data_IF_594184543604
#
_entry.id   IF_594184543604
#
_cell.length_a   1.000
_cell.length_b   1.000
_cell.length_c   1.000
_cell.angle_alpha   90.00
_cell.angle_beta   90.00
_cell.angle_gamma   90.00
#
_symmetry.space_group_name_H-M   'P 1'
#
loop_
_entity.id
_entity.type
_entity.pdbx_description
1 polymer ?
#
# COMPACT_ATOMS: atom_id res chain seq x y z
N UNK A 1 9.52 -10.07 -31.10
CA UNK A 1 8.41 -9.56 -30.87
C UNK A 1 8.33 -10.75 -30.19
N UNK A 2 8.01 -11.73 -30.14
CA UNK A 2 7.23 -12.79 -29.22
C UNK A 2 8.00 -12.75 -27.68
N UNK A 3 9.32 -12.46 -27.68
CA UNK A 3 10.26 -12.14 -26.74
C UNK A 3 9.73 -11.11 -25.89
N UNK A 4 9.97 -10.22 -26.38
CA UNK A 4 9.71 -8.75 -26.06
C UNK A 4 8.21 -8.77 -25.44
N UNK A 5 7.28 -9.19 -26.10
CA UNK A 5 5.85 -8.67 -25.98
C UNK A 5 5.64 -10.07 -24.37
N UNK A 6 6.49 -11.04 -24.43
CA UNK A 6 6.41 -11.87 -22.63
C UNK A 6 7.17 -11.22 -21.67
N UNK A 7 7.93 -10.53 -22.03
CA UNK A 7 8.91 -9.53 -21.02
C UNK A 7 7.74 -8.26 -20.15
N UNK A 8 7.17 -8.12 -21.83
CA UNK A 8 6.10 -6.63 -21.03
C UNK A 8 5.22 -7.55 -20.63
N UNK A 9 4.54 -8.30 -20.67
CA UNK A 9 3.07 -9.18 -20.20
C UNK A 9 3.72 -9.63 -18.69
N UNK A 10 4.71 -10.19 -18.75
CA UNK A 10 4.97 -10.83 -17.27
C UNK A 10 5.94 -10.03 -16.05
N UNK A 11 6.46 -8.76 -16.69
CA UNK A 11 7.55 -8.15 -16.32
C UNK A 11 6.81 -6.84 -15.65
N UNK A 12 6.62 -6.00 -17.13
CA UNK A 12 6.34 -4.47 -16.79
C UNK A 12 4.40 -4.62 -16.12
N UNK A 13 4.29 -5.27 -17.00
CA UNK A 13 2.84 -5.13 -16.60
C UNK A 13 1.84 -5.55 -14.79
N UNK A 14 2.85 -6.63 -14.38
CA UNK A 14 2.64 -7.16 -12.94
C UNK A 14 3.04 -6.00 -12.10
N UNK A 15 4.19 -5.65 -12.32
CA UNK A 15 5.26 -4.08 -11.93
C UNK A 15 4.46 -3.18 -11.91
N UNK A 16 3.82 -2.48 -12.64
CA UNK A 16 2.63 -1.46 -13.16
C UNK A 16 1.69 -1.56 -12.23
N UNK A 17 1.45 -2.61 -12.24
CA UNK A 17 0.02 -3.18 -11.53
C UNK A 17 0.05 -3.07 -10.05
N UNK A 18 1.44 -3.88 -9.72
CA UNK A 18 1.64 -3.38 -8.07
C UNK A 18 1.95 -1.88 -7.68
N UNK A 19 2.73 -1.12 -8.41
CA UNK A 19 2.92 0.27 -8.32
C UNK A 19 1.70 1.06 -7.93
N UNK A 20 0.57 0.83 -8.81
CA UNK A 20 -0.54 1.43 -9.17
C UNK A 20 -1.46 0.89 -7.95
N UNK A 21 -1.69 -0.46 -7.03
CA UNK A 21 -2.17 -1.02 -6.46
C UNK A 21 -1.55 -0.58 -5.18
N UNK A 22 -0.49 -0.47 -4.98
CA UNK A 22 0.61 0.35 -3.64
C UNK A 22 -0.43 1.95 -3.67
N UNK A 23 -0.24 2.33 -4.90
CA UNK A 23 -1.05 4.14 -5.12
C UNK A 23 -2.05 4.04 -3.89
N UNK A 24 -3.03 3.48 -4.88
CA UNK A 24 -4.51 3.53 -4.28
C UNK A 24 -4.58 3.25 -2.90
N UNK A 25 -3.58 1.83 -1.88
CA UNK A 25 -3.98 1.45 -1.13
C UNK A 25 -3.28 2.84 0.17
N UNK A 26 -1.87 3.54 -0.17
CA UNK A 26 -1.28 4.13 0.54
C UNK A 26 -2.27 5.10 0.61
N UNK A 27 -2.79 5.79 -0.55
CA UNK A 27 -3.88 6.84 -0.40
C UNK A 27 -4.85 7.04 0.13
N UNK A 28 -5.20 5.50 1.08
CA UNK A 28 -6.21 5.79 1.77
C UNK A 28 -5.74 5.19 3.67
N UNK A 29 -4.45 4.19 3.21
CA UNK A 29 -4.07 3.71 4.49
C UNK A 29 -3.51 5.17 5.11
N UNK A 30 -2.74 6.41 4.48
CA UNK A 30 -1.73 6.97 4.90
C UNK A 30 -2.75 8.14 5.78
N UNK A 31 -4.46 8.18 5.76
CA UNK A 31 -5.29 9.06 6.00
C UNK A 31 -5.60 8.93 7.67
N UNK A 32 -4.65 9.36 8.45
CA UNK A 32 -4.83 9.42 10.13
C UNK A 32 -5.79 10.38 10.37
N UNK A 33 -6.57 10.25 11.59
CA UNK A 33 -7.63 11.48 12.49
C UNK A 33 -6.33 11.62 14.06
N UNK A 34 -6.71 12.68 14.74
CA UNK A 34 -6.05 12.84 15.68
C UNK A 34 -6.27 11.76 17.10
N UNK A 35 -7.33 11.33 16.80
CA UNK A 35 -8.10 9.84 17.57
C UNK A 35 -8.39 10.43 18.89
N UNK A 36 -8.84 9.75 20.08
CA UNK A 36 -9.25 9.76 21.37
C UNK A 36 -7.41 9.86 22.24
N UNK A 37 -7.24 11.34 22.61
CA UNK A 37 -6.09 11.66 23.21
C UNK A 37 -6.11 11.29 24.90
N UNK A 38 -7.89 11.69 25.16
CA UNK A 38 -7.90 11.11 27.03
C UNK A 38 -7.36 9.76 27.20
N UNK A 39 -7.73 8.71 26.09
CA UNK A 39 -7.57 7.14 26.14
C UNK A 39 -6.18 6.69 25.43
N UNK A 40 -5.21 7.36 25.36
CA UNK A 40 -4.40 7.28 24.01
C UNK A 40 -3.43 6.93 25.80
N UNK A 41 -2.37 5.65 25.32
CA UNK A 41 -1.29 5.02 25.82
C UNK A 41 -0.20 5.62 24.88
N UNK A 42 -0.25 6.27 23.96
CA UNK A 42 1.33 6.70 23.87
C UNK A 42 0.62 8.33 22.58
N UNK A 43 1.20 9.16 22.80
CA UNK A 43 1.03 10.12 21.98
C UNK A 43 2.20 10.48 20.84
N UNK A 44 1.81 10.82 19.75
CA UNK A 44 2.59 11.08 18.77
C UNK A 44 2.82 12.24 18.01
N UNK A 45 3.51 12.78 18.04
CA UNK A 45 3.85 14.84 17.63
C UNK A 45 5.22 15.12 16.71
N UNK A 46 4.56 15.73 16.05
CA UNK A 46 5.41 15.70 14.26
C UNK A 46 6.33 16.99 14.85
N UNK A 47 7.49 16.40 14.90
CA UNK A 47 8.65 17.83 14.53
C UNK A 47 9.14 18.06 13.35
N UNK A 48 9.89 17.45 12.48
CA UNK A 48 9.70 17.52 11.31
C UNK A 48 9.51 16.74 10.01
N UNK A 49 8.92 16.95 9.16
CA UNK A 49 8.81 16.29 7.32
C UNK A 49 9.66 16.21 6.63
N UNK A 50 10.49 15.41 6.30
CA UNK A 50 10.77 15.22 4.70
C UNK A 50 9.88 14.84 3.78
N UNK A 51 10.25 15.11 2.38
CA UNK A 51 9.34 14.72 1.37
C UNK A 51 10.13 13.49 0.90
N UNK A 52 9.44 12.91 0.34
CA UNK A 52 10.31 11.45 -0.47
C UNK A 52 9.11 11.50 -1.88
N UNK A 53 9.88 10.52 -2.68
CA UNK A 53 9.18 10.07 -4.14
C UNK A 53 9.65 10.48 -5.42
N UNK A 54 9.79 10.78 -6.05
CA UNK A 54 8.06 10.40 -6.48
C UNK A 54 7.88 8.45 -6.94
N UNK A 55 8.75 8.21 -6.88
CA UNK A 55 8.40 6.45 -7.30
C UNK A 55 9.06 5.52 -6.10
N UNK A 56 8.72 5.13 -5.11
CA UNK A 56 9.19 3.92 -3.78
C UNK A 56 8.30 2.66 -4.38
N UNK A 57 8.62 1.69 -3.13
CA UNK A 57 7.88 0.21 -3.11
C UNK A 57 6.15 0.55 -2.39
N UNK A 58 6.17 2.15 -2.19
CA UNK A 58 4.92 2.05 -1.58
C UNK A 58 4.08 2.88 -2.79
N UNK A 59 4.56 2.60 -4.06
CA UNK A 59 3.82 3.23 -5.33
C UNK A 59 4.28 4.49 -5.66
N UNK A 60 3.72 5.17 -6.64
CA UNK A 60 3.64 6.35 -6.75
C UNK A 60 3.60 7.39 -6.19
N UNK A 61 3.85 8.45 -6.51
CA UNK A 61 3.32 9.64 -5.35
C UNK A 61 4.57 10.50 -4.54
N UNK A 62 4.21 11.65 -3.91
CA UNK A 62 5.21 11.93 -3.07
C UNK A 62 4.76 11.57 -1.22
N UNK A 63 5.49 11.10 -0.58
CA UNK A 63 5.13 10.95 0.82
C UNK A 63 5.91 11.89 1.85
N UNK A 64 5.64 11.83 2.94
CA UNK A 64 6.30 12.34 3.77
C UNK A 64 6.81 11.20 4.98
N UNK A 65 8.07 11.51 5.65
CA UNK A 65 9.01 10.87 6.64
C UNK A 65 8.99 11.98 7.69
N UNK A 66 8.62 11.45 8.59
CA UNK A 66 8.60 12.63 9.96
C UNK A 66 9.14 12.03 10.78
N UNK A 67 10.22 13.03 11.40
CA UNK A 67 10.47 12.53 13.03
C UNK A 67 8.96 13.13 14.13
N UNK A 68 8.96 12.15 14.84
CA UNK A 68 7.91 12.19 15.98
C UNK A 68 8.89 12.53 17.06
N UNK A 69 8.04 13.11 18.02
CA UNK A 69 8.43 12.69 19.28
C UNK A 69 7.14 11.53 20.16
N UNK A 70 7.44 10.50 20.95
CA UNK A 70 6.30 10.00 21.38
C UNK A 70 6.42 10.13 22.53
N UNK A 71 5.50 10.54 23.73
CA UNK A 71 4.68 10.55 24.91
C UNK A 71 4.34 9.43 24.87
N UNK A 72 4.70 8.32 26.16
CA UNK A 72 4.11 7.43 26.61
C UNK A 72 3.27 7.79 28.09
N UNK A 73 2.21 7.23 28.05
CA UNK A 73 1.51 7.83 29.70
C UNK A 73 2.58 7.73 30.99
N UNK A 74 3.39 6.78 31.02
CA UNK A 74 4.33 6.52 31.96
C UNK A 74 4.96 7.61 31.70
N UNK A 75 5.21 8.98 30.74
CA UNK A 75 5.43 9.99 31.76
C UNK A 75 7.26 9.62 30.57
N UNK A 76 7.69 8.72 29.93
CA UNK A 76 8.56 8.38 28.77
C UNK A 76 8.50 8.72 27.79
N UNK A 77 9.17 9.70 27.20
CA UNK A 77 9.81 10.53 25.50
C UNK A 77 10.61 9.23 24.72
N UNK A 78 10.11 9.49 24.08
CA UNK A 78 10.86 9.06 22.94
C UNK A 78 10.87 9.29 21.59
N UNK A 79 12.30 9.75 20.33
CA UNK A 79 11.96 9.93 19.35
C UNK A 79 11.59 8.48 18.31
N UNK A 80 10.61 8.72 17.27
CA UNK A 80 10.41 7.28 16.43
C UNK A 80 10.60 8.55 14.52
N UNK A 81 10.63 7.40 13.93
CA UNK A 81 10.40 8.16 12.14
C UNK A 81 9.30 7.20 12.05
N UNK A 82 8.04 8.42 11.57
CA UNK A 82 7.06 7.78 10.85
C UNK A 82 7.04 8.11 9.28
N UNK A 83 6.31 6.77 8.50
CA UNK A 83 6.02 7.64 6.97
C UNK A 83 4.73 7.32 6.44
N UNK A 84 4.51 8.46 5.81
CA UNK A 84 3.32 8.28 4.73
C UNK A 84 1.51 9.15 5.31
N UNK A 85 1.32 8.45 6.71
CA UNK A 85 0.48 9.51 7.80
C UNK A 85 0.26 10.67 8.43
N UNK A 86 1.57 11.13 8.52
CA UNK A 86 1.83 12.76 9.18
C UNK A 86 2.10 13.51 8.14
N UNK A 87 1.86 14.40 7.78
CA UNK A 87 2.55 15.66 6.71
C UNK A 87 3.13 16.95 7.71
N UNK A 88 3.65 17.81 6.86
CA UNK A 88 3.89 19.02 6.94
C UNK A 88 3.08 20.08 8.00
N UNK A 89 1.46 19.89 7.39
CA UNK A 89 0.61 20.24 7.84
C UNK A 89 0.59 19.81 9.59
N UNK A 90 0.85 19.25 10.17
CA UNK A 90 0.53 18.13 11.27
C UNK A 90 1.76 18.28 12.31
N UNK A 91 2.80 18.98 11.68
CA UNK A 91 3.44 19.79 12.82
C UNK A 91 3.48 20.02 14.07
N UNK A 92 3.77 19.59 15.35
CA UNK A 92 3.36 20.55 16.75
C UNK A 92 2.00 19.65 17.08
N UNK A 93 0.85 19.11 16.23
CA UNK A 93 -0.23 18.67 16.66
C UNK A 93 0.07 17.08 17.32
N UNK A 94 -0.94 16.69 17.77
CA UNK A 94 -1.29 15.37 18.54
C UNK A 94 -1.59 14.23 18.28
N UNK A 95 -1.45 13.44 17.96
CA UNK A 95 -2.02 12.39 17.53
C UNK A 95 -2.26 11.26 18.69
N UNK A 96 -3.55 10.39 19.19
CA UNK A 96 -3.29 9.31 19.54
C UNK A 96 -2.46 8.04 18.69
N UNK A 97 -1.69 7.64 19.63
CA UNK A 97 -1.05 6.25 18.53
C UNK A 97 -1.11 5.00 19.27
N UNK A 98 -0.54 3.91 18.94
CA UNK A 98 -0.23 2.65 19.35
C UNK A 98 1.61 2.30 18.47
N UNK A 99 2.03 1.43 19.52
CA UNK A 99 3.32 0.37 18.78
C UNK A 99 3.03 -0.72 19.00
N UNK A 100 3.03 -1.34 17.34
CA UNK A 100 3.07 -2.62 17.60
C UNK A 100 4.54 -3.21 17.47
N UNK A 101 4.73 -4.19 18.43
CA UNK A 101 5.45 -4.87 18.92
C UNK A 101 6.62 -5.03 17.70
N UNK A 102 7.37 -4.41 17.02
CA UNK A 102 8.42 -4.22 16.54
C UNK A 102 7.89 -3.53 14.87
N UNK A 103 7.05 -2.67 14.74
CA UNK A 103 6.38 -2.07 13.72
C UNK A 103 6.76 -0.31 13.55
N UNK A 104 6.69 -0.06 12.72
CA UNK A 104 6.45 1.60 12.73
C UNK A 104 5.26 2.06 13.66
N UNK A 105 5.70 3.23 14.41
CA UNK A 105 4.21 3.92 15.24
C UNK A 105 3.02 4.03 14.05
N UNK A 106 1.77 3.72 14.39
CA UNK A 106 0.53 3.54 13.78
C UNK A 106 -0.43 4.66 14.74
N UNK A 107 -1.43 5.23 13.56
CA UNK A 107 -2.53 6.22 14.26
C UNK A 107 -3.51 4.84 14.87
N UNK A 108 -3.87 5.98 15.98
CA UNK A 108 -5.33 4.63 16.51
C UNK A 108 -6.35 4.55 15.81
N UNK A 109 -6.84 5.96 15.06
CA UNK A 109 -7.70 5.70 13.88
C UNK A 109 -7.72 5.77 12.76
N UNK A 110 -7.71 5.08 12.13
CA UNK A 110 -8.09 5.10 10.23
C UNK A 110 -9.21 5.61 9.67
N UNK A 111 -9.85 6.56 9.61
CA UNK A 111 -10.95 6.69 9.21
C UNK A 111 -11.68 5.89 7.37
N UNK A 112 -10.81 5.26 6.81
CA UNK A 112 -10.64 4.98 5.55
C UNK A 112 -10.80 4.12 5.18
N UNK A 113 -9.99 3.23 6.01
CA UNK A 113 -9.17 1.68 6.10
C UNK A 113 -10.01 1.17 5.19
N UNK A 114 -11.66 0.95 5.30
CA UNK A 114 -12.85 0.07 5.06
C UNK A 114 -12.56 0.36 3.41
N UNK A 115 -12.37 1.61 2.96
CA UNK A 115 -12.92 2.29 1.45
C UNK A 115 -11.49 1.95 0.57
N UNK A 116 -10.45 2.46 1.22
CA UNK A 116 -8.67 1.69 1.00
C UNK A 116 -8.71 0.02 0.59
N UNK A 117 -9.29 -1.14 1.78
CA UNK A 117 -9.81 -2.03 1.12
C UNK A 117 -10.53 -2.59 -0.12
N UNK A 118 -12.24 -1.71 -0.55
CA UNK A 118 -12.68 -1.90 -1.09
C UNK A 118 -12.35 -1.86 -2.42
N UNK A 119 -11.31 0.15 -2.49
CA UNK A 119 -10.85 0.31 -4.10
C UNK A 119 -9.64 -0.25 -4.63
N UNK A 120 -8.87 -1.15 -3.17
CA UNK A 120 -7.63 -2.30 -3.75
C UNK A 120 -8.46 -3.28 -4.02
N UNK A 121 -9.20 -3.93 -3.80
CA UNK A 121 -9.85 -4.91 -3.97
C UNK A 121 -10.49 -5.12 -5.54
N UNK A 122 -11.37 -3.95 -5.87
CA UNK A 122 -11.85 -3.75 -7.13
C UNK A 122 -10.41 -3.44 -8.31
N UNK A 123 -9.91 -2.60 -7.64
CA UNK A 123 -8.43 -2.33 -8.74
C UNK A 123 -8.05 -4.05 -8.95
N UNK A 124 -8.17 -4.56 -8.16
CA UNK A 124 -7.29 -6.12 -8.45
C UNK A 124 -7.57 -6.72 -9.00
N UNK A 125 -8.98 -7.07 -9.12
CA UNK A 125 -9.76 -7.75 -9.81
C UNK A 125 -10.07 -7.01 -11.11
N UNK A 126 -10.00 -5.92 -11.47
CA UNK A 126 -9.90 -5.64 -12.74
C UNK A 126 -8.39 -5.68 -13.59
N UNK A 127 -7.19 -5.33 -12.50
CA UNK A 127 -6.43 -5.41 -13.00
C UNK A 127 -5.64 -6.88 -13.54
N UNK A 128 -6.63 -7.93 -12.70
CA UNK A 128 -6.42 -9.25 -13.33
C UNK A 128 -6.62 -9.70 -14.12
N UNK A 129 -8.33 -9.23 -14.67
CA UNK A 129 -8.77 -9.06 -15.62
C UNK A 129 -8.09 -8.53 -17.15
N UNK A 130 -7.68 -7.68 -16.59
CA UNK A 130 -7.03 -7.18 -18.25
C UNK A 130 -5.68 -7.78 -18.19
N UNK A 131 -4.64 -8.30 -17.35
CA UNK A 131 -3.56 -9.00 -17.12
C UNK A 131 -3.69 -10.21 -18.04
N UNK A 132 -4.91 -10.98 -17.46
CA UNK A 132 -4.86 -12.20 -18.15
C UNK A 132 -5.24 -12.35 -19.64
N UNK A 133 -6.11 -10.95 -19.97
CA UNK A 133 -6.45 -10.29 -21.47
C UNK A 133 -4.54 -10.74 -22.69
N UNK A 134 -3.79 -10.07 -21.60
CA UNK A 134 -2.63 -9.60 -22.00
C UNK A 134 -1.87 -10.67 -22.05
N UNK A 135 -1.67 -11.37 -21.04
CA UNK A 135 -0.76 -12.86 -20.83
C UNK A 135 -1.21 -14.07 -22.07
N UNK A 136 -2.28 -14.23 -22.05
CA UNK A 136 -2.71 -14.98 -22.79
C UNK A 136 -2.42 -15.19 -23.73
N UNK A 137 -2.62 -14.09 -25.17
CA UNK A 137 -1.53 -14.66 -26.32
C UNK A 137 -0.25 -15.04 -26.20
N UNK A 138 0.44 -14.58 -24.89
CA UNK A 138 2.28 -14.51 -24.94
C UNK A 138 2.48 -15.82 -24.33
N UNK A 139 1.24 -16.94 -23.70
CA UNK A 139 1.28 -18.57 -23.46
C UNK A 139 1.63 -19.24 -24.68
N UNK A 140 2.65 -20.35 -24.87
CA UNK A 140 2.85 -21.05 -25.52
C UNK A 140 1.45 -21.97 -26.52
N UNK A 141 1.35 -21.77 -27.63
CA UNK A 141 0.29 -22.22 -28.27
C UNK A 141 -0.25 -24.01 -27.17
N UNK A 142 0.59 -25.00 -27.06
CA UNK A 142 0.59 -26.20 -25.76
C UNK A 142 -0.26 -25.71 -24.92
N UNK A 143 -0.70 -24.84 -24.46
CA UNK A 143 -1.03 -24.23 -22.93
C UNK A 143 -2.84 -23.51 -23.53
N UNK A 144 -2.67 -23.41 -24.75
CA UNK A 144 -4.07 -22.75 -25.02
C UNK A 144 -5.04 -23.43 -25.65
N UNK A 145 -4.73 -24.96 -26.11
CA UNK A 145 -5.56 -25.65 -26.48
C UNK A 145 -6.22 -26.83 -25.08
N UNK A 146 -7.17 -27.03 -24.65
CA UNK A 146 -8.25 -27.43 -23.81
C UNK A 146 -7.86 -29.16 -23.78
N UNK A 147 -7.82 -29.73 -23.21
CA UNK A 147 -7.45 -31.54 -23.30
C UNK A 147 -8.57 -31.47 -24.51
N UNK A 148 -8.10 -32.64 -25.15
CA UNK A 148 -9.25 -32.89 -26.20
C UNK A 148 -9.94 -33.82 -25.66
N UNK A 149 -10.84 -34.24 -25.61
CA UNK A 149 -11.92 -34.86 -24.90
C UNK A 149 -11.80 -35.95 -25.58
N UNK A 150 -11.38 -37.60 -24.89
CA UNK A 150 -11.16 -39.03 -25.56
C UNK A 150 -12.20 -39.16 -26.38
N UNK A 151 -12.54 -38.96 -27.79
CA UNK A 151 -13.57 -39.95 -28.81
C UNK A 151 -13.83 -41.09 -27.77
N UNK A 152 -15.15 -41.39 -27.86
CA UNK A 152 -15.52 -42.22 -27.05
C UNK A 152 -15.24 -43.82 -28.49
N UNK A 153 -14.76 -44.75 -28.15
CA UNK A 153 -14.36 -45.85 -28.84
C UNK A 153 -15.79 -46.74 -28.96
N UNK A 154 -16.03 -46.95 -30.08
CA UNK A 154 -16.83 -47.39 -30.79
C UNK A 154 -17.28 -48.79 -30.41
#
# INVERSE_FOLDING_TARGET
MKVLHRVFAFLLVPFLGYLLGATIFNFFWDKAAPGDLSNATLVAVARSCERQGPVALRGFGFYHECRVELRAKSGTTSTSTVTGWLGPSDIGEEYAAHTQRRSQVQPDERPQVFLGWLCTFVFAILFLLAWAKIAVPAFPERHQRLPERPEPTA
#
